data_IF_780925224698
#
_entry.id   IF_780925224698
#
_cell.length_a   1.000
_cell.length_b   1.000
_cell.length_c   1.000
_cell.angle_alpha   90.00
_cell.angle_beta   90.00
_cell.angle_gamma   90.00
#
_symmetry.space_group_name_H-M   'P 1'
#
loop_
_entity.id
_entity.type
_entity.pdbx_description
1 polymer ?
#
# COMPACT_ATOMS: atom_id res chain seq x y z
N UNK A 1 -22.79 0.91 3.65
CA UNK A 1 -21.52 1.62 3.90
C UNK A 1 -20.10 0.77 4.04
N UNK A 2 -20.36 0.30 5.30
CA UNK A 2 -19.32 -0.46 6.29
C UNK A 2 -19.24 -1.74 4.77
N UNK A 3 -20.30 -2.54 4.17
CA UNK A 3 -20.13 -3.80 4.19
C UNK A 3 -19.42 -3.60 2.68
N UNK A 4 -19.29 -2.83 1.50
CA UNK A 4 -18.47 -2.25 1.21
C UNK A 4 -16.44 -2.02 1.21
N UNK A 5 -16.87 -2.15 2.61
CA UNK A 5 -15.41 -1.43 2.71
C UNK A 5 -14.87 -3.02 3.61
N UNK A 6 -15.70 -3.53 3.67
CA UNK A 6 -15.58 -5.27 4.29
C UNK A 6 -15.34 -6.06 3.30
N UNK A 7 -16.22 -6.04 2.28
CA UNK A 7 -15.64 -6.74 1.03
C UNK A 7 -14.31 -6.26 0.32
N UNK A 8 -14.25 -4.96 0.48
CA UNK A 8 -12.63 -4.62 -0.24
C UNK A 8 -11.93 -4.88 0.52
N UNK A 9 -12.27 -4.97 1.73
CA UNK A 9 -10.79 -5.06 3.00
C UNK A 9 -10.69 -6.52 2.51
N UNK A 10 -11.59 -7.64 2.22
CA UNK A 10 -11.46 -9.15 2.28
C UNK A 10 -10.80 -9.38 1.33
N UNK A 11 -10.93 -8.87 -0.17
CA UNK A 11 -10.13 -9.13 -1.14
C UNK A 11 -8.76 -8.48 -0.94
N UNK A 12 -8.78 -7.22 -0.21
CA UNK A 12 -7.15 -6.64 -0.33
C UNK A 12 -6.05 -7.81 0.12
N UNK A 13 -6.72 -8.17 1.48
CA UNK A 13 -6.05 -8.47 2.46
C UNK A 13 -5.39 -9.79 1.38
N UNK A 14 -6.35 -10.45 0.71
CA UNK A 14 -6.07 -11.89 -0.09
C UNK A 14 -5.01 -11.25 -1.24
N UNK A 15 -5.23 -10.37 -1.56
CA UNK A 15 -3.59 -9.98 -2.50
C UNK A 15 -2.55 -9.70 -1.82
N UNK A 16 -2.51 -8.81 -0.51
CA UNK A 16 -1.75 -8.37 0.32
C UNK A 16 -1.11 -9.82 0.54
N UNK A 17 -1.08 -11.02 1.13
CA UNK A 17 -0.91 -11.83 1.19
C UNK A 17 -0.12 -12.43 0.23
N UNK A 18 -0.99 -12.35 -1.18
CA UNK A 18 -0.09 -13.40 -2.19
C UNK A 18 0.66 -12.95 -2.78
N UNK A 19 0.82 -10.96 -2.74
CA UNK A 19 2.18 -10.65 -3.75
C UNK A 19 3.10 -10.82 -2.31
N UNK A 20 3.37 -10.77 -0.77
CA UNK A 20 3.92 -11.25 -0.29
C UNK A 20 4.71 -12.09 -0.03
N UNK A 21 4.16 -13.20 -0.12
CA UNK A 21 4.37 -14.32 -0.38
C UNK A 21 5.24 -14.37 -1.85
N UNK A 22 5.11 -13.94 -3.10
CA UNK A 22 5.64 -13.91 -4.14
C UNK A 22 6.77 -13.16 -3.98
N UNK A 23 7.00 -11.72 -3.72
CA UNK A 23 7.89 -11.15 -3.09
C UNK A 23 8.70 -12.10 -2.45
N UNK A 24 8.60 -12.62 -1.10
CA UNK A 24 9.57 -13.46 -0.60
C UNK A 24 10.27 -14.15 -1.41
N UNK A 25 9.39 -15.19 -2.57
CA UNK A 25 10.03 -15.92 -2.87
C UNK A 25 11.30 -15.73 -4.21
N UNK A 26 10.70 -14.28 -4.72
CA UNK A 26 11.51 -14.06 -5.78
C UNK A 26 12.61 -12.72 -5.22
N UNK A 27 12.61 -12.16 -4.31
CA UNK A 27 13.20 -11.23 -3.82
C UNK A 27 14.15 -11.55 -2.75
N UNK A 28 13.50 -12.75 -2.02
CA UNK A 28 14.03 -13.07 -0.60
C UNK A 28 13.97 -12.25 0.56
N UNK A 29 14.44 -12.33 1.45
CA UNK A 29 13.81 -11.82 2.75
C UNK A 29 15.28 -10.71 3.28
N UNK A 30 16.03 -10.04 3.08
CA UNK A 30 16.96 -9.54 3.28
C UNK A 30 16.37 -8.08 3.81
N UNK A 31 15.47 -7.81 2.63
CA UNK A 31 15.02 -6.35 2.84
C UNK A 31 13.46 -6.58 2.59
N UNK A 32 12.49 -6.04 3.29
CA UNK A 32 11.41 -6.27 3.52
C UNK A 32 10.34 -6.03 2.20
N UNK A 33 10.83 -6.06 0.84
CA UNK A 33 10.56 -6.07 -0.13
C UNK A 33 8.95 -6.00 -0.61
N UNK A 34 8.46 -7.25 -0.39
CA UNK A 34 7.17 -7.45 -0.14
C UNK A 34 5.86 -6.49 0.61
N UNK A 35 6.53 -6.09 1.88
CA UNK A 35 5.86 -5.04 2.57
C UNK A 35 6.22 -3.36 1.37
N UNK A 36 6.99 -3.14 0.86
CA UNK A 36 7.48 -2.34 0.22
C UNK A 36 6.76 -1.78 -1.10
N UNK A 37 6.55 -2.83 -1.63
CA UNK A 37 5.74 -3.28 -3.01
C UNK A 37 4.71 -2.64 -2.69
N UNK A 38 3.75 -3.44 -1.85
CA UNK A 38 2.65 -3.69 -1.59
C UNK A 38 2.43 -1.60 -1.31
N UNK A 39 3.08 -1.41 -0.16
CA UNK A 39 2.57 -0.06 0.17
C UNK A 39 2.42 0.78 -0.81
N UNK A 40 3.81 0.86 -1.49
CA UNK A 40 4.11 1.59 -3.02
C UNK A 40 2.83 1.79 -3.74
N UNK A 41 2.60 0.26 -4.37
CA UNK A 41 1.69 0.09 -5.30
C UNK A 41 -0.02 0.47 -4.46
N UNK A 42 -0.14 0.18 -3.55
CA UNK A 42 -1.15 0.55 -2.88
C UNK A 42 -1.68 1.83 -2.74
N UNK A 43 -0.35 2.89 -2.20
CA UNK A 43 -0.26 4.38 -2.17
C UNK A 43 -0.50 5.05 -3.78
N UNK A 44 0.02 4.41 -4.93
CA UNK A 44 -0.84 5.34 -6.03
C UNK A 44 -1.75 4.77 -6.50
N UNK A 45 -1.93 3.41 -6.07
CA UNK A 45 -3.79 3.18 -6.41
C UNK A 45 -4.77 3.90 -5.82
N UNK A 46 -4.33 4.55 -4.45
CA UNK A 46 -5.20 4.97 -3.75
C UNK A 46 -5.32 6.58 -4.18
N UNK A 47 -4.14 6.86 -4.25
CA UNK A 47 -3.97 8.18 -4.96
C UNK A 47 -5.12 8.73 -6.44
N UNK A 48 -4.88 7.00 -7.12
CA UNK A 48 -5.32 7.52 -8.61
C UNK A 48 -7.06 7.26 -7.68
N UNK A 49 -7.22 6.67 -7.57
CA UNK A 49 -8.79 5.96 -6.48
C UNK A 49 -9.10 7.23 -6.10
N UNK A 50 -8.30 8.02 -5.34
CA UNK A 50 -8.93 9.49 -4.55
C UNK A 50 -9.29 10.72 -5.47
N UNK A 51 -8.40 10.72 -6.49
CA UNK A 51 -8.54 11.89 -7.86
C UNK A 51 -9.80 11.36 -8.74
N UNK A 52 -9.72 10.61 -8.86
CA UNK A 52 -11.40 9.92 -9.44
C UNK A 52 -12.69 10.35 -8.91
N UNK A 53 -12.56 9.91 -6.93
CA UNK A 53 -13.65 10.32 -6.14
C UNK A 53 -13.89 11.63 -6.31
N UNK A 54 -12.70 12.64 -6.09
CA UNK A 54 -12.69 13.80 -6.38
C UNK A 54 -13.43 14.97 -7.58
N UNK A 55 -13.31 13.95 -8.63
CA UNK A 55 -13.95 14.25 -10.10
C UNK A 55 -15.05 13.99 -9.98
N UNK A 56 -15.91 12.84 -8.77
CA UNK A 56 -16.79 12.68 -9.44
C UNK A 56 -17.10 11.32 -10.10
N UNK A 57 -16.24 10.91 -10.76
CA UNK A 57 -16.12 9.76 -11.48
C UNK A 57 -16.26 8.30 -11.05
N UNK A 58 -16.22 8.09 -9.52
CA UNK A 58 -16.79 6.98 -8.32
C UNK A 58 -17.63 7.46 -7.65
N UNK A 59 -18.95 6.36 -7.15
CA UNK A 59 -19.67 6.32 -6.45
C UNK A 59 -18.95 6.19 -5.30
N UNK A 60 -19.92 6.61 -4.25
CA UNK A 60 -19.66 6.78 -2.74
C UNK A 60 -19.52 5.29 -1.97
N UNK A 61 -19.92 4.39 -3.35
CA UNK A 61 -20.31 2.70 -2.87
C UNK A 61 -18.83 2.25 -3.48
N UNK A 62 -18.01 2.75 -4.39
CA UNK A 62 -17.07 1.98 -5.16
C UNK A 62 -15.75 2.81 -4.47
N UNK A 63 -16.10 4.06 -3.82
CA UNK A 63 -14.56 4.51 -3.28
C UNK A 63 -14.46 3.54 -2.18
N UNK A 64 -15.54 2.95 -1.22
CA UNK A 64 -15.58 2.31 -0.12
C UNK A 64 -15.00 1.07 -0.45
N UNK A 65 -15.36 0.55 -1.67
CA UNK A 65 -14.89 -0.79 -1.59
C UNK A 65 -13.61 -0.71 -2.47
N UNK A 66 -13.22 0.19 -3.05
CA UNK A 66 -11.53 0.44 -3.45
C UNK A 66 -10.96 0.80 -2.99
N UNK A 67 -11.42 1.99 -2.32
CA UNK A 67 -10.46 3.11 -1.61
C UNK A 67 -9.81 2.84 -0.08
N UNK A 68 -11.33 2.36 0.60
CA UNK A 68 -11.22 2.36 1.87
C UNK A 68 -11.14 1.00 2.24
N UNK A 69 -12.11 -0.05 1.45
CA UNK A 69 -11.74 -1.43 1.93
C UNK A 69 -10.68 -2.04 1.32
N UNK A 70 -9.93 -2.07 -0.18
CA UNK A 70 -9.53 -2.73 -0.78
C UNK A 70 -8.09 -2.24 -1.01
N UNK A 71 -7.98 -1.06 -0.51
CA UNK A 71 -6.58 -0.08 -0.74
C UNK A 71 -6.02 -0.37 1.05
N UNK A 72 -7.03 -0.15 1.80
CA UNK A 72 -7.31 -0.22 3.32
C UNK A 72 -6.43 -1.62 3.73
N UNK A 73 -7.29 -2.84 3.23
CA UNK A 73 -7.05 -4.37 3.76
C UNK A 73 -5.27 -4.59 2.87
N UNK A 74 -5.02 -3.89 1.45
CA UNK A 74 -3.87 -4.55 0.58
C UNK A 74 -2.83 -3.91 1.35
N UNK A 75 -2.89 -2.31 1.68
CA UNK A 75 -1.58 -1.83 2.31
C UNK A 75 -1.78 -1.88 3.94
N UNK A 76 -0.59 -2.03 4.81
CA UNK A 76 -0.45 -2.38 6.00
C UNK A 76 0.48 -1.78 6.48
N UNK A 77 0.41 -0.86 7.52
CA UNK A 77 1.23 0.10 8.43
C UNK A 77 1.94 -1.06 10.00
N UNK A 78 0.90 -1.74 10.31
CA UNK A 78 1.29 -2.71 11.33
C UNK A 78 2.74 -3.46 10.96
N UNK A 79 2.29 -4.17 9.86
CA UNK A 79 3.41 -4.89 9.15
C UNK A 79 4.94 -4.31 8.82
N UNK A 80 5.10 -2.72 8.29
CA UNK A 80 5.91 -2.33 8.02
C UNK A 80 6.33 -1.93 9.45
N UNK A 81 5.83 -1.53 10.83
CA UNK A 81 6.33 -1.27 12.36
C UNK A 81 7.20 -2.34 12.93
N UNK A 82 6.49 -3.54 12.72
CA UNK A 82 7.03 -4.56 13.14
C UNK A 82 8.56 -4.97 12.29
N UNK A 83 8.23 -5.02 11.04
CA UNK A 83 9.74 -4.84 10.45
C UNK A 83 10.68 -4.50 10.70
N UNK A 84 10.08 -2.92 10.83
CA UNK A 84 11.34 -1.54 11.07
C UNK A 84 11.99 -1.61 12.04
N UNK A 85 11.19 -2.56 13.45
CA UNK A 85 11.70 -2.75 14.67
C UNK A 85 13.09 -4.28 14.65
N UNK A 86 12.26 -4.62 13.47
CA UNK A 86 13.22 -6.21 13.38
C UNK A 86 14.83 -5.56 13.06
N UNK A 87 14.56 -5.14 12.18
CA UNK A 87 15.94 -4.62 11.27
C UNK A 87 16.60 -3.76 12.53
N UNK A 88 16.02 -3.12 13.24
CA UNK A 88 16.46 -2.42 14.76
C UNK A 88 17.05 -3.22 15.50
N UNK A 89 16.18 -4.27 16.04
CA UNK A 89 16.60 -5.09 17.01
C UNK A 89 17.88 -5.73 16.50
N UNK A 90 18.11 -6.28 15.14
CA UNK A 90 19.04 -7.20 14.41
C UNK A 90 20.61 -6.13 14.07
N UNK A 91 20.13 -4.56 14.41
CA UNK A 91 20.98 -3.54 14.28
C UNK A 91 21.56 -3.41 12.70
N UNK A 92 20.65 -3.49 12.17
CA UNK A 92 20.68 -3.21 10.56
C UNK A 92 20.04 -1.99 10.73
N UNK A 93 20.29 -0.72 11.12
CA UNK A 93 19.94 0.44 10.88
C UNK A 93 19.95 1.34 9.63
N UNK A 94 21.23 1.00 9.15
CA UNK A 94 21.21 1.21 7.66
C UNK A 94 20.26 0.69 6.77
N UNK A 95 19.95 -0.59 7.04
CA UNK A 95 18.41 -1.24 6.00
C UNK A 95 17.44 -0.82 6.79
N UNK A 96 17.14 -0.43 7.61
CA UNK A 96 16.01 0.26 8.30
C UNK A 96 15.78 1.37 7.81
N UNK A 97 16.90 2.16 7.93
CA UNK A 97 16.86 3.83 7.83
C UNK A 97 16.34 3.60 6.14
N UNK A 98 17.09 2.80 5.25
CA UNK A 98 16.46 2.75 3.36
C UNK A 98 15.09 2.46 3.11
N UNK A 99 14.98 1.51 4.30
CA UNK A 99 13.59 0.79 4.45
C UNK A 99 12.05 1.65 4.58
N UNK A 100 12.59 2.92 6.03
CA UNK A 100 11.30 3.60 6.60
C UNK A 100 11.56 4.61 5.54
N UNK A 101 12.50 4.95 5.16
CA UNK A 101 12.46 6.50 4.13
C UNK A 101 12.28 6.42 2.90
N UNK A 102 12.76 5.50 2.27
CA UNK A 102 11.97 5.15 0.76
C UNK A 102 10.27 4.84 0.79
N UNK A 103 10.28 4.59 1.95
CA UNK A 103 8.49 3.87 2.40
C UNK A 103 7.36 5.10 1.93
N UNK A 104 8.34 6.05 2.80
CA UNK A 104 7.54 6.97 3.05
C UNK A 104 7.49 8.03 2.19
N UNK A 105 8.64 8.54 0.96
CA UNK A 105 8.61 9.51 0.70
C UNK A 105 8.86 9.01 -0.77
N UNK A 106 8.55 7.78 -1.34
CA UNK A 106 8.40 6.69 -2.52
C UNK A 106 6.73 6.61 -2.76
N UNK A 107 6.28 5.92 -1.05
CA UNK A 107 5.07 5.96 -1.53
C UNK A 107 4.22 7.24 -1.31
N UNK A 108 4.67 8.50 -0.73
CA UNK A 108 4.21 9.95 -1.06
C UNK A 108 3.88 10.59 -2.66
N UNK A 109 5.25 10.37 -3.04
CA UNK A 109 5.47 10.62 -4.40
C UNK A 109 4.28 9.73 -5.47
N UNK A 110 4.53 8.39 -5.28
CA UNK A 110 3.26 7.30 -5.90
C UNK A 110 2.35 7.74 -5.29
N UNK A 111 1.46 8.43 -4.54
CA UNK A 111 0.10 8.75 -4.39
C UNK A 111 0.14 10.04 -4.96
N UNK A 112 0.70 11.10 -5.04
CA UNK A 112 0.80 12.31 -6.08
C UNK A 112 1.08 12.35 -7.50
N UNK A 113 1.59 10.71 -7.87
CA UNK A 113 1.52 10.83 -9.33
C UNK A 113 0.35 10.02 -9.28
N UNK A 114 -0.40 9.29 -8.59
CA UNK A 114 -1.71 8.93 -8.92
C UNK A 114 -2.86 9.24 -9.31
N UNK A 115 -3.14 10.30 -7.86
CA UNK A 115 -3.63 11.71 -8.02
C UNK A 115 -3.69 12.57 -9.46
N UNK A 116 -2.30 12.77 -9.91
CA UNK A 116 -1.97 13.65 -10.87
C UNK A 116 -2.63 12.83 -12.47
N UNK A 117 -2.14 11.52 -12.52
CA UNK A 117 -2.51 10.47 -13.27
C UNK A 117 -4.31 10.80 -13.59
N UNK A 118 -5.01 10.47 -12.41
CA UNK A 118 -6.45 10.63 -12.71
C UNK A 118 -6.86 11.89 -13.30
N UNK A 119 -6.47 13.01 -13.22
CA UNK A 119 -7.24 14.44 -13.90
C UNK A 119 -6.29 14.23 -15.32
N UNK A 120 -5.34 13.36 -15.54
CA UNK A 120 -4.91 13.35 -17.05
C UNK A 120 -6.06 12.63 -18.08
N UNK A 121 -6.03 11.31 -17.32
CA UNK A 121 -6.83 10.26 -18.16
C UNK A 121 -8.20 11.06 -17.59
#
# INVERSE_FOLDING_TARGET
>A
MIWWAAAGGMVGTIARYGLGMWAGKRLGTVFPWGTWIINISGSLLLGWLYGEFMQHNLSPALWMLLGTGFCGGYTTFSTFGYESIQLMEHKKYRRMAVYVLSSVIVGVIAAAIGYRVSYIL
#
